data_IF_394610538657
#
_entry.id   IF_394610538657
#
_cell.length_a   1.000
_cell.length_b   1.000
_cell.length_c   1.000
_cell.angle_alpha   90.00
_cell.angle_beta   90.00
_cell.angle_gamma   90.00
#
_symmetry.space_group_name_H-M   'P 1'
#
loop_
_entity.id
_entity.type
_entity.pdbx_description
1 polymer ?
#
# COMPACT_ATOMS: atom_id res chain seq x y z
N UNK A 1 -11.47 14.44 14.52
CA UNK A 1 -10.17 13.98 13.93
C UNK A 1 -10.74 13.88 12.59
N UNK A 2 -9.73 14.25 11.73
CA UNK A 2 -9.73 14.05 10.14
C UNK A 2 -10.23 12.79 9.67
N UNK A 3 -11.26 12.79 8.68
CA UNK A 3 -11.69 11.60 8.63
C UNK A 3 -11.26 10.35 7.56
N UNK A 4 -10.98 9.36 8.25
CA UNK A 4 -9.84 8.52 7.15
C UNK A 4 -10.28 8.34 5.86
N UNK A 5 -9.53 8.41 4.71
CA UNK A 5 -9.89 8.43 3.75
C UNK A 5 -10.26 6.56 3.64
N UNK A 6 -10.64 6.24 2.28
CA UNK A 6 -10.50 5.18 2.08
C UNK A 6 -9.13 4.01 1.51
N UNK A 7 -8.64 5.00 0.88
CA UNK A 7 -7.28 4.71 0.92
C UNK A 7 -6.52 4.02 2.04
N UNK A 8 -6.23 5.23 3.17
CA UNK A 8 -6.13 5.08 4.63
C UNK A 8 -6.52 3.76 4.99
N UNK A 9 -7.74 3.57 4.92
CA UNK A 9 -8.81 2.07 5.35
C UNK A 9 -8.04 1.05 4.91
N UNK A 10 -8.25 0.93 3.55
CA UNK A 10 -7.62 -0.01 2.74
C UNK A 10 -6.31 -0.12 3.18
N UNK A 11 -5.08 0.83 3.11
CA UNK A 11 -3.63 0.51 3.70
C UNK A 11 -4.18 -0.29 5.38
N UNK A 12 -4.73 -0.23 6.02
CA UNK A 12 -4.34 -0.50 7.43
C UNK A 12 -5.50 -2.16 7.71
N UNK A 13 -6.08 -2.45 6.47
CA UNK A 13 -6.52 -3.88 6.39
C UNK A 13 -5.49 -4.32 5.72
N UNK A 14 -4.67 -3.99 4.75
CA UNK A 14 -3.32 -4.52 4.27
C UNK A 14 -2.51 -4.93 5.01
N UNK A 15 -2.13 -3.86 5.84
CA UNK A 15 -1.18 -4.23 6.61
C UNK A 15 -1.77 -4.96 7.80
N UNK A 16 -2.78 -4.96 8.38
CA UNK A 16 -3.66 -6.29 9.71
C UNK A 16 -3.76 -7.19 8.70
N UNK A 17 -3.66 -7.79 6.94
CA UNK A 17 -3.39 -9.26 6.38
C UNK A 17 -2.22 -9.72 6.29
N UNK A 18 -1.06 -8.19 5.94
CA UNK A 18 0.63 -9.08 6.07
C UNK A 18 0.67 -9.02 7.43
N UNK A 19 0.31 -8.76 8.48
CA UNK A 19 0.73 -8.95 9.94
C UNK A 19 0.13 -10.45 10.15
N UNK A 20 -1.19 -10.53 9.80
CA UNK A 20 -1.55 -12.33 10.15
C UNK A 20 -0.98 -13.35 8.79
N UNK A 21 -0.30 -12.91 7.88
CA UNK A 21 0.52 -13.92 7.42
C UNK A 21 1.73 -14.00 7.67
N UNK A 22 2.27 -12.84 8.29
CA UNK A 22 3.94 -12.89 9.26
C UNK A 22 3.24 -13.97 10.50
N UNK A 23 1.97 -13.93 10.99
CA UNK A 23 2.12 -14.93 12.44
C UNK A 23 1.36 -16.02 11.89
N UNK A 24 1.48 -16.65 10.52
CA UNK A 24 1.02 -17.81 10.00
C UNK A 24 -0.32 -18.42 10.22
N UNK A 25 -1.46 -17.18 9.96
CA UNK A 25 -2.66 -17.67 9.81
C UNK A 25 -2.90 -18.36 8.71
N UNK A 26 -4.17 -18.78 8.75
CA UNK A 26 -4.41 -19.50 7.45
C UNK A 26 -4.81 -18.83 6.55
N UNK A 27 -4.60 -19.07 5.15
CA UNK A 27 -5.02 -18.42 4.06
C UNK A 27 -5.91 -17.50 3.48
N UNK A 28 -7.10 -18.02 4.19
CA UNK A 28 -8.51 -17.73 3.62
C UNK A 28 -8.47 -16.31 4.65
N UNK A 29 -8.01 -16.15 5.66
CA UNK A 29 -8.14 -15.00 6.53
C UNK A 29 -7.59 -13.88 5.97
N UNK A 30 -5.86 -14.46 5.25
CA UNK A 30 -5.16 -13.34 4.97
C UNK A 30 -6.28 -12.78 3.13
N UNK A 31 -6.44 -13.36 2.72
CA UNK A 31 -7.59 -13.46 1.58
C UNK A 31 -8.16 -12.38 1.67
N UNK A 32 -9.61 -12.75 3.08
CA UNK A 32 -10.07 -12.08 3.17
C UNK A 32 -9.78 -10.54 3.66
N UNK A 33 -8.62 -9.86 4.29
CA UNK A 33 -8.39 -8.99 4.62
C UNK A 33 -7.76 -8.11 3.15
N UNK A 34 -7.30 -8.97 2.12
CA UNK A 34 -6.65 -8.41 0.78
C UNK A 34 -8.09 -7.96 0.20
N UNK A 35 -8.66 -8.84 0.32
CA UNK A 35 -10.15 -8.59 -0.56
C UNK A 35 -10.93 -7.46 -0.46
N UNK A 36 -11.31 -7.41 1.23
CA UNK A 36 -11.93 -6.30 2.18
C UNK A 36 -11.08 -4.67 1.47
N UNK A 37 -9.39 -4.90 1.89
CA UNK A 37 -9.00 -3.55 1.25
C UNK A 37 -9.16 -3.23 -0.07
N UNK A 38 -9.28 -3.95 -1.09
CA UNK A 38 -9.48 -3.97 -2.45
C UNK A 38 -10.66 -3.15 -2.41
N UNK A 39 -11.61 -3.81 -1.78
CA UNK A 39 -13.12 -3.45 -1.78
C UNK A 39 -13.06 -1.87 -1.55
N UNK A 40 -12.52 -1.77 -0.60
CA UNK A 40 -12.31 -0.06 0.09
C UNK A 40 -11.65 0.55 -0.87
N UNK A 41 -10.65 0.65 -1.32
CA UNK A 41 -10.14 1.21 -2.24
C UNK A 41 -10.61 1.53 -3.18
N UNK A 42 -11.65 0.50 -3.97
CA UNK A 42 -12.83 0.72 -5.14
C UNK A 42 -13.96 1.31 -4.66
N UNK A 43 -14.45 1.54 -3.63
CA UNK A 43 -15.60 2.31 -3.22
C UNK A 43 -15.44 3.39 -3.19
N UNK A 44 -16.49 3.77 -4.26
CA UNK A 44 -16.93 5.18 -4.50
C UNK A 44 -17.51 6.20 -3.60
N UNK A 45 -18.03 5.38 -2.48
CA UNK A 45 -18.75 6.04 -1.27
C UNK A 45 -17.96 6.04 -0.08
N UNK A 46 -17.77 7.33 1.17
CA UNK A 46 -16.75 7.04 1.87
C UNK A 46 -17.39 5.86 3.13
N UNK A 47 -16.19 5.07 3.00
CA UNK A 47 -16.03 3.54 3.68
C UNK A 47 -16.44 4.10 5.20
N UNK A 48 -15.43 4.98 5.59
CA UNK A 48 -15.88 5.64 7.07
C UNK A 48 -17.29 6.06 7.44
N UNK A 49 -18.01 7.11 6.87
CA UNK A 49 -19.02 6.75 6.97
C UNK A 49 -19.99 6.33 6.81
N UNK A 50 -20.01 4.99 6.13
CA UNK A 50 -20.93 3.36 5.96
C UNK A 50 -20.89 2.87 7.40
N UNK A 51 -19.41 2.80 7.72
CA UNK A 51 -18.83 2.06 8.95
C UNK A 51 -19.87 2.64 10.53
N UNK A 52 -19.59 3.83 10.30
CA UNK A 52 -20.17 4.63 11.37
C UNK A 52 -21.64 4.46 11.45
N UNK A 53 -22.24 4.45 10.30
CA UNK A 53 -23.88 4.05 10.08
C UNK A 53 -23.94 2.45 10.46
N UNK A 54 -22.86 1.71 10.92
CA UNK A 54 -23.20 0.06 10.88
C UNK A 54 -23.54 -0.41 9.85
N UNK A 55 -23.04 0.27 8.30
CA UNK A 55 -23.38 -0.20 7.11
C UNK A 55 -22.21 -0.53 6.15
N UNK A 56 -21.13 -0.39 6.27
CA UNK A 56 -19.96 -1.24 5.31
C UNK A 56 -19.85 -2.87 5.10
N UNK A 57 -21.12 -3.54 5.68
CA UNK A 57 -21.30 -5.20 5.00
C UNK A 57 -22.37 -4.77 3.89
N UNK A 58 -22.33 -3.42 3.80
CA UNK A 58 -23.19 -3.23 2.17
C UNK A 58 -21.95 -3.70 1.10
N UNK A 59 -20.84 -3.37 1.37
CA UNK A 59 -19.82 -3.58 0.57
C UNK A 59 -19.28 -5.24 0.22
N UNK A 60 -19.70 -5.55 -0.96
CA UNK A 60 -18.84 -6.86 -1.08
C UNK A 60 -17.60 -7.26 -0.68
N UNK A 61 -17.76 -8.74 0.00
CA UNK A 61 -16.37 -8.50 1.05
C UNK A 61 -16.19 -8.39 1.97
N UNK A 62 -17.05 -7.57 2.69
CA UNK A 62 -17.13 -6.89 3.97
C UNK A 62 -18.25 -7.84 4.87
N UNK A 63 -17.81 -8.01 6.11
CA UNK A 63 -18.17 -9.24 7.13
C UNK A 63 -18.55 -8.45 8.26
N UNK A 64 -19.42 -8.69 9.13
CA UNK A 64 -19.32 -8.50 10.41
C UNK A 64 -18.34 -8.15 11.41
N UNK A 65 -17.25 -8.68 10.96
CA UNK A 65 -15.60 -8.51 11.57
C UNK A 65 -15.35 -7.63 11.03
N UNK A 66 -15.34 -7.41 9.99
CA UNK A 66 -14.67 -6.40 9.36
C UNK A 66 -14.89 -5.15 9.10
N UNK A 67 -16.52 -4.58 9.74
CA UNK A 67 -16.97 -4.02 9.90
C UNK A 67 -16.66 -3.58 11.73
N UNK A 68 -16.71 -3.93 12.37
CA UNK A 68 -16.48 -3.56 13.33
C UNK A 68 -14.92 -3.26 13.68
N UNK A 69 -13.94 -4.24 12.94
CA UNK A 69 -12.35 -3.42 12.58
C UNK A 69 -12.36 -2.22 11.83
N UNK A 70 -13.31 -1.41 10.70
CA UNK A 70 -13.08 -0.49 10.08
C UNK A 70 -13.41 0.35 11.29
N UNK A 71 -14.84 0.05 11.76
CA UNK A 71 -15.20 0.93 12.60
C UNK A 71 -14.29 1.23 14.05
N UNK A 72 -13.54 0.51 14.64
CA UNK A 72 -12.12 1.08 15.43
C UNK A 72 -11.61 1.57 14.83
N UNK A 73 -10.63 1.38 13.80
CA UNK A 73 -10.15 2.11 13.03
C UNK A 73 -10.11 3.93 13.05
N UNK A 74 -11.49 3.92 12.39
CA UNK A 74 -12.19 4.94 12.42
C UNK A 74 -12.71 5.69 13.22
N UNK A 75 -12.75 5.42 14.66
CA UNK A 75 -13.21 6.10 16.14
C UNK A 75 -11.64 6.22 16.67
N UNK A 76 -10.59 5.36 17.18
CA UNK A 76 -9.53 5.19 17.97
C UNK A 76 -8.48 5.43 16.61
N UNK A 77 -8.65 5.37 15.71
CA UNK A 77 -7.19 5.63 14.47
C UNK A 77 -6.38 4.38 14.60
N UNK A 78 -6.82 3.09 15.13
CA UNK A 78 -6.08 2.10 15.53
C UNK A 78 -7.08 0.58 15.42
N UNK A 79 -6.63 -0.56 15.18
CA UNK A 79 -6.99 -1.41 14.69
C UNK A 79 -6.66 -2.60 15.64
N UNK A 80 -7.84 -3.00 17.31
CA UNK A 80 -6.60 -3.20 18.40
C UNK A 80 -6.04 -5.12 17.67
N UNK A 81 -6.75 -5.25 16.81
CA UNK A 81 -5.24 -6.94 16.32
C UNK A 81 -4.45 -6.46 15.81
N UNK A 82 -4.14 -5.29 15.15
CA UNK A 82 -2.94 -5.14 14.49
C UNK A 82 -2.08 -4.59 14.95
N UNK A 83 -2.51 -3.67 16.49
CA UNK A 83 -1.59 -3.65 17.67
C UNK A 83 -0.90 -5.16 18.42
N UNK A 84 -1.76 -5.91 18.49
CA UNK A 84 -1.35 -7.00 19.03
C UNK A 84 -0.70 -7.97 18.68
N UNK A 85 -0.75 -8.04 17.54
CA UNK A 85 -0.13 -8.77 16.39
C UNK A 85 1.41 -7.82 15.95
N UNK A 86 1.63 -6.78 15.89
CA UNK A 86 2.73 -5.87 15.76
C UNK A 86 3.62 -5.94 17.12
N UNK A 87 3.19 -6.21 18.16
CA UNK A 87 3.95 -6.30 19.49
C UNK A 87 4.21 -7.68 19.59
N UNK A 88 4.17 -9.22 18.77
CA UNK A 88 4.34 -10.29 18.75
C UNK A 88 6.00 -10.35 18.17
N UNK A 89 5.99 -9.30 16.99
CA UNK A 89 7.54 -9.29 16.39
C UNK A 89 8.26 -8.25 16.31
N UNK A 90 9.56 -8.29 15.88
CA UNK A 90 10.68 -6.93 16.23
C UNK A 90 9.97 -6.33 15.15
N UNK A 91 9.87 -4.73 15.44
CA UNK A 91 10.17 -3.49 14.49
C UNK A 91 9.99 -3.69 13.13
N UNK A 92 11.89 -4.45 13.02
CA UNK A 92 12.88 -4.49 12.11
C UNK A 92 11.95 -5.73 11.17
N UNK A 93 11.74 -6.69 11.51
CA UNK A 93 10.93 -7.46 10.72
C UNK A 93 9.63 -7.13 10.12
N UNK A 94 8.93 -6.74 10.47
CA UNK A 94 7.74 -5.86 10.20
C UNK A 94 7.83 -4.82 9.01
N UNK A 95 9.46 -3.76 9.35
CA UNK A 95 10.14 -3.25 8.27
C UNK A 95 9.92 -3.72 6.86
N UNK A 96 10.57 -5.27 7.18
CA UNK A 96 11.54 -5.95 6.06
C UNK A 96 9.95 -6.19 5.40
N UNK A 97 8.97 -6.62 5.59
CA UNK A 97 7.95 -6.90 5.01
C UNK A 97 7.35 -5.87 4.38
N UNK A 98 7.44 -5.30 4.45
CA UNK A 98 6.95 -3.59 3.57
C UNK A 98 8.14 -3.24 2.23
N UNK A 99 9.27 -3.97 2.31
CA UNK A 99 10.21 -3.88 1.09
C UNK A 99 9.54 -4.90 0.18
N UNK A 100 9.44 -3.89 -1.15
CA UNK A 100 9.12 -4.17 -2.76
C UNK A 100 10.05 -5.70 -2.90
N UNK A 101 9.06 -6.76 -3.47
CA UNK A 101 9.30 -8.04 -3.87
C UNK A 101 9.86 -8.74 -2.42
N UNK A 102 9.65 -8.64 -1.23
CA UNK A 102 9.57 -9.11 0.30
C UNK A 102 7.86 -9.72 0.13
N UNK A 103 7.30 -9.05 1.23
CA UNK A 103 6.13 -9.53 1.67
C UNK A 103 6.67 -10.23 2.95
N UNK A 104 5.37 -10.52 3.59
CA UNK A 104 5.37 -11.03 4.96
C UNK A 104 6.07 -12.60 4.90
N UNK A 105 5.62 -13.17 3.74
CA UNK A 105 6.16 -15.16 3.79
C UNK A 105 7.36 -14.85 3.17
N UNK A 106 8.52 -14.13 2.43
CA UNK A 106 9.87 -14.10 2.58
C UNK A 106 10.48 -13.54 3.93
N UNK A 107 9.86 -12.72 4.25
CA UNK A 107 10.23 -11.72 5.29
C UNK A 107 10.51 -13.54 6.56
N UNK A 108 9.01 -13.99 6.70
CA UNK A 108 9.54 -14.69 7.75
C UNK A 108 10.10 -16.12 7.72
N UNK A 109 10.68 -16.30 5.92
CA UNK A 109 11.34 -17.10 5.67
C UNK A 109 12.89 -16.78 6.12
N UNK A 110 13.35 -15.53 5.81
CA UNK A 110 14.59 -15.11 6.89
C UNK A 110 14.29 -14.82 7.89
N UNK A 111 13.66 -14.36 8.65
CA UNK A 111 13.65 -14.31 9.66
C UNK A 111 13.74 -16.25 10.68
N UNK A 112 13.32 -16.84 10.44
CA UNK A 112 12.84 -18.48 10.71
C UNK A 112 14.51 -18.91 10.34
N UNK A 113 15.09 -18.92 9.26
CA UNK A 113 15.60 -19.21 8.65
C UNK A 113 17.77 -18.96 8.75
N UNK A 114 17.20 -17.73 9.10
CA UNK A 114 18.86 -16.57 9.05
C UNK A 114 18.81 -15.81 10.07
N UNK A 115 17.21 -15.69 10.81
CA UNK A 115 17.68 -14.89 12.28
C UNK A 115 17.45 -13.64 11.85
N UNK A 116 17.10 -13.25 10.69
CA UNK A 116 17.06 -11.76 10.13
C UNK A 116 16.06 -10.96 10.47
N UNK A 117 16.02 -9.96 11.71
CA UNK A 117 15.11 -9.59 12.90
C UNK A 117 14.92 -7.84 12.50
N UNK A 118 15.73 -7.44 11.53
CA UNK A 118 16.15 -5.73 11.04
C UNK A 118 16.54 -5.45 9.91
N UNK A 119 16.56 -4.52 9.47
CA UNK A 119 16.70 -3.98 7.80
C UNK A 119 18.96 -4.08 8.20
N UNK A 120 19.22 -3.68 9.03
CA UNK A 120 20.60 -4.32 9.52
C UNK A 120 21.15 -5.32 9.37
N UNK A 121 20.74 -5.81 9.87
CA UNK A 121 20.25 -7.83 10.13
C UNK A 121 20.47 -7.84 8.10
N UNK A 122 19.63 -7.59 7.39
CA UNK A 122 18.85 -7.91 6.57
C UNK A 122 20.54 -7.13 5.93
N UNK A 123 20.67 -5.99 5.42
CA UNK A 123 22.02 -5.82 4.96
C UNK A 123 23.32 -6.65 4.88
N UNK A 124 23.49 -6.98 6.36
CA UNK A 124 24.92 -7.73 6.54
C UNK A 124 24.44 -9.17 5.81
N UNK A 125 23.23 -9.56 5.87
CA UNK A 125 23.08 -10.87 5.37
C UNK A 125 22.82 -11.03 3.54
N UNK A 126 22.94 -9.51 3.27
CA UNK A 126 23.22 -9.79 1.56
C UNK A 126 24.77 -9.15 1.15
N UNK A 127 25.28 -8.26 1.88
CA UNK A 127 26.72 -8.33 1.95
C UNK A 127 27.29 -9.86 2.22
N UNK A 128 27.03 -10.65 3.27
CA UNK A 128 27.58 -11.84 3.10
C UNK A 128 27.12 -12.97 2.56
N UNK A 129 26.37 -12.80 1.42
CA UNK A 129 25.32 -13.36 0.58
C UNK A 129 25.10 -14.32 0.78
N UNK A 130 24.55 -14.74 1.95
CA UNK A 130 23.81 -15.30 2.78
C UNK A 130 22.00 -15.73 2.20
N UNK A 131 21.47 -14.59 1.63
CA UNK A 131 20.05 -14.54 1.20
C UNK A 131 20.54 -15.28 -0.07
N UNK A 132 21.15 -15.49 -0.99
CA UNK A 132 20.88 -15.88 -2.20
C UNK A 132 21.23 -17.64 -1.77
N UNK A 133 21.69 -18.05 -0.89
CA UNK A 133 21.65 -19.39 -0.48
C UNK A 133 19.95 -20.07 -0.27
N UNK A 134 19.26 -19.29 0.17
CA UNK A 134 18.16 -19.50 0.89
C UNK A 134 17.47 -19.78 -0.53
N UNK A 135 16.21 -21.40 -0.06
CA UNK A 135 15.57 -21.54 -1.14
C UNK A 135 14.12 -20.74 -1.72
N UNK A 136 14.45 -20.14 -2.90
CA UNK A 136 13.45 -18.98 -3.54
C UNK A 136 13.93 -17.66 -3.05
N UNK A 137 15.79 -17.56 -2.95
CA UNK A 137 15.93 -16.33 -3.09
C UNK A 137 17.10 -16.26 -4.15
N UNK A 138 18.22 -16.89 -4.07
CA UNK A 138 19.06 -17.21 -5.53
C UNK A 138 19.68 -15.25 -5.58
N UNK A 139 20.64 -15.21 -6.63
CA UNK A 139 20.85 -13.99 -6.64
C UNK A 139 20.07 -12.81 -7.41
N UNK A 140 19.40 -13.38 -8.10
CA UNK A 140 18.73 -12.33 -9.14
C UNK A 140 17.54 -11.97 -7.90
N UNK A 141 16.90 -12.35 -6.93
CA UNK A 141 16.08 -11.91 -5.68
C UNK A 141 17.25 -11.30 -4.58
N UNK A 142 18.20 -11.84 -4.33
CA UNK A 142 19.25 -10.97 -3.61
C UNK A 142 19.57 -9.75 -4.10
N UNK A 143 19.70 -9.37 -5.27
CA UNK A 143 20.14 -8.28 -6.17
C UNK A 143 18.72 -7.34 -5.86
N UNK A 144 17.60 -7.88 -6.11
CA UNK A 144 16.36 -7.15 -6.47
C UNK A 144 16.08 -6.84 -4.62
N UNK A 145 16.48 -7.29 -3.56
CA UNK A 145 16.11 -7.21 -2.04
C UNK A 145 17.39 -5.81 -1.93
N UNK A 146 18.50 -5.77 -2.54
CA UNK A 146 19.27 -4.98 -2.14
C UNK A 146 18.90 -3.69 -2.49
N UNK A 147 18.62 -3.69 -3.93
CA UNK A 147 17.67 -2.65 -4.44
C UNK A 147 16.49 -1.84 -3.41
N UNK A 148 15.99 -2.87 -3.25
CA UNK A 148 14.76 -2.16 -2.32
C UNK A 148 14.88 -1.88 -0.84
N UNK A 149 16.02 -2.36 -0.43
CA UNK A 149 16.57 -1.82 0.79
C UNK A 149 17.48 -0.26 0.40
N UNK A 150 17.96 -0.14 -0.46
CA UNK A 150 19.14 0.97 -0.98
C UNK A 150 17.64 2.56 -1.38
N UNK A 151 16.67 1.59 -2.24
CA UNK A 151 15.80 2.77 -2.00
C UNK A 151 14.56 2.96 -0.79
N UNK A 152 14.44 2.26 0.30
CA UNK A 152 14.06 2.33 1.65
C UNK A 152 14.70 3.46 2.03
N UNK A 153 16.23 3.01 2.31
CA UNK A 153 17.35 3.78 2.63
C UNK A 153 17.72 5.73 2.66
N UNK A 154 17.22 5.38 1.12
CA UNK A 154 17.61 7.09 0.33
C UNK A 154 16.52 7.52 1.00
N UNK A 155 15.15 7.06 1.77
CA UNK A 155 14.57 8.22 1.88
C UNK A 155 13.25 8.09 1.08
N UNK A 156 13.13 7.27 -0.12
CA UNK A 156 12.15 7.27 -1.04
C UNK A 156 11.08 5.84 -1.32
N UNK A 157 11.36 5.74 0.16
CA UNK A 157 9.81 5.48 1.18
C UNK A 157 8.99 6.50 1.66
N UNK A 158 9.66 7.66 1.82
CA UNK A 158 9.28 8.76 1.81
C UNK A 158 8.73 9.73 0.31
N UNK A 159 7.75 9.39 -0.35
CA UNK A 159 7.14 10.21 -0.97
C UNK A 159 8.28 11.34 -2.00
N UNK A 160 8.87 10.63 -3.28
CA UNK A 160 10.01 10.92 -4.07
C UNK A 160 9.27 12.27 -4.77
N UNK A 161 9.78 13.15 -4.23
CA UNK A 161 8.68 14.17 -5.18
C UNK A 161 9.72 14.64 -6.15
N UNK A 162 9.57 14.54 -7.46
CA UNK A 162 9.63 14.90 -8.71
C UNK A 162 9.85 16.73 -9.19
N UNK A 163 10.49 17.43 -9.55
CA UNK A 163 10.45 18.59 -9.72
C UNK A 163 9.04 19.42 -10.78
N UNK A 164 8.72 19.74 -10.83
CA UNK A 164 7.31 20.50 -11.37
C UNK A 164 7.75 20.31 -12.78
N UNK A 165 8.87 20.73 -13.32
CA UNK A 165 9.10 20.78 -14.86
C UNK A 165 8.66 19.46 -15.85
N UNK A 166 9.31 18.93 -14.84
CA UNK A 166 9.83 17.27 -15.29
C UNK A 166 8.41 16.40 -14.95
N UNK A 167 7.88 16.76 -13.72
CA UNK A 167 6.28 16.32 -13.60
C UNK A 167 5.61 16.57 -14.81
N UNK A 168 5.41 18.00 -15.11
CA UNK A 168 4.52 18.49 -16.38
C UNK A 168 5.25 17.61 -17.55
N UNK A 169 5.93 17.74 -18.01
CA UNK A 169 6.66 17.09 -19.52
C UNK A 169 6.09 15.68 -19.46
N UNK A 170 5.80 15.07 -18.18
CA UNK A 170 4.75 13.68 -18.35
C UNK A 170 3.69 13.77 -18.20
N UNK A 171 2.81 14.74 -17.40
CA UNK A 171 1.50 14.67 -17.23
C UNK A 171 0.52 15.40 -18.11
N UNK A 172 1.41 16.69 -18.77
CA UNK A 172 0.82 16.93 -20.03
C UNK A 172 0.63 16.20 -21.34
N UNK A 173 1.11 15.21 -21.71
CA UNK A 173 0.95 14.24 -22.75
C UNK A 173 -0.22 13.11 -22.72
N UNK A 174 -0.39 13.11 -21.06
CA UNK A 174 -1.34 12.49 -20.31
C UNK A 174 -2.76 12.93 -20.81
N UNK A 175 -2.84 14.10 -20.26
CA UNK A 175 -4.13 14.77 -20.00
C UNK A 175 -4.05 14.72 -21.48
N UNK A 176 -3.55 15.55 -22.32
CA UNK A 176 -3.61 15.80 -23.81
C UNK A 176 -4.06 14.50 -24.82
N UNK A 177 -4.04 13.06 -24.39
CA UNK A 177 -4.53 11.89 -24.88
C UNK A 177 -5.69 11.70 -24.44
N UNK A 178 -5.98 11.75 -22.80
CA UNK A 178 -6.98 11.45 -22.63
C UNK A 178 -8.38 12.70 -22.46
N UNK A 179 -7.88 13.63 -22.93
CA UNK A 179 -8.64 15.33 -23.57
C UNK A 179 -8.96 14.51 -25.61
N UNK A 180 -8.64 13.91 -26.22
CA UNK A 180 -8.87 13.46 -27.12
C UNK A 180 -9.45 12.44 -27.40
N UNK A 181 -9.89 11.24 -26.46
CA UNK A 181 -10.63 10.03 -26.63
C UNK A 181 -12.44 10.85 -26.29
N UNK A 182 -13.32 10.17 -27.06
CA UNK A 182 -14.57 10.85 -27.55
C UNK A 182 -15.56 10.75 -26.32
N UNK A 183 -14.91 10.06 -25.27
CA UNK A 183 -15.86 10.03 -23.66
C UNK A 183 -15.47 11.21 -23.23
N UNK A 184 -14.49 12.00 -23.26
CA UNK A 184 -14.16 12.78 -22.24
C UNK A 184 -14.68 14.30 -22.89
N UNK A 185 -15.53 14.74 -21.49
CA UNK A 185 -15.93 16.13 -21.33
C UNK A 185 -14.81 17.10 -21.30
N UNK A 186 -14.01 16.98 -20.51
CA UNK A 186 -13.12 17.98 -19.46
C UNK A 186 -12.21 17.32 -18.77
N UNK A 187 -11.13 17.41 -19.26
CA UNK A 187 -9.48 16.83 -18.21
C UNK A 187 -9.08 17.43 -18.23
N UNK A 188 -8.16 17.88 -16.81
CA UNK A 188 -7.43 18.88 -16.34
C UNK A 188 -6.53 17.66 -15.27
N UNK A 189 -4.90 18.48 -15.33
CA UNK A 189 -3.98 18.28 -14.39
C UNK A 189 -4.61 18.84 -13.18
N UNK A 190 -4.65 17.98 -11.49
CA UNK A 190 -4.98 18.73 -10.56
C UNK A 190 -4.14 18.21 -9.62
N UNK A 191 -4.70 18.73 -7.84
CA UNK A 191 -3.09 17.95 -7.55
C UNK A 191 -2.72 19.70 -6.92
N UNK A 192 -0.96 18.54 -6.59
CA UNK A 192 0.16 20.08 -6.70
C UNK A 192 0.74 20.35 -7.56
N UNK A 193 0.60 19.65 -8.98
CA UNK A 193 0.95 20.33 -10.16
C UNK A 193 0.21 21.33 -10.75
N UNK A 194 -1.29 21.33 -10.43
CA UNK A 194 -2.14 22.57 -11.11
C UNK A 194 -1.53 23.51 -9.96
N UNK A 195 -1.47 23.26 -9.00
CA UNK A 195 -0.83 24.81 -7.84
C UNK A 195 0.68 24.76 -7.84
N UNK A 196 1.00 24.54 -8.99
CA UNK A 196 2.80 25.27 -9.34
C UNK A 196 3.20 25.04 -8.15
N UNK A 197 3.80 24.03 -7.41
CA UNK A 197 4.25 23.91 -6.47
C UNK A 197 5.64 23.71 -7.02
N UNK A 198 6.91 23.68 -6.37
CA UNK A 198 8.05 22.81 -6.70
C UNK A 198 8.61 22.20 -7.42
N UNK A 199 7.87 20.92 -6.58
CA UNK A 199 7.80 19.57 -6.40
C UNK A 199 7.04 18.54 -6.30
N UNK A 200 6.42 17.94 -7.11
CA UNK A 200 5.07 16.90 -7.03
C UNK A 200 5.22 15.80 -6.38
N UNK A 201 4.64 15.01 -5.84
CA UNK A 201 4.66 13.71 -5.55
C UNK A 201 4.32 12.66 -6.59
N UNK A 202 3.16 13.32 -6.95
CA UNK A 202 2.23 11.95 -8.03
C UNK A 202 1.05 13.20 -8.70
N UNK A 203 0.73 12.85 -9.99
CA UNK A 203 0.16 13.48 -11.07
C UNK A 203 -1.28 13.05 -10.92
N UNK A 204 -1.82 14.00 -10.27
CA UNK A 204 -3.65 13.63 -10.04
C UNK A 204 -4.40 14.42 -11.91
N UNK A 205 -4.65 13.48 -12.30
CA UNK A 205 -6.02 13.90 -13.25
C UNK A 205 -7.31 13.99 -12.58
N UNK A 206 -8.01 15.10 -13.00
CA UNK A 206 -9.21 14.86 -13.30
C UNK A 206 -9.93 15.07 -14.50
N UNK A 207 -10.98 13.96 -14.45
CA UNK A 207 -11.55 14.05 -15.95
C UNK A 207 -13.05 13.88 -15.38
N UNK A 208 -14.31 14.14 -16.47
CA UNK A 208 -15.73 13.98 -16.93
C UNK A 208 -15.81 14.02 -17.85
N UNK A 209 -17.22 12.96 -17.92
CA UNK A 209 -17.04 11.88 -19.47
C UNK A 209 -18.51 11.75 -18.85
N UNK A 210 -19.08 11.86 -19.96
CA UNK A 210 -21.03 11.04 -20.31
C UNK A 210 -20.64 9.77 -19.96
N UNK A 211 -19.51 8.67 -20.39
CA UNK A 211 -19.54 7.36 -19.87
C UNK A 211 -18.29 7.21 -19.28
N UNK A 212 -17.79 7.50 -18.32
CA UNK A 212 -16.73 7.13 -17.22
C UNK A 212 -16.52 5.84 -17.76
N UNK A 213 -16.94 4.67 -17.79
CA UNK A 213 -16.16 3.41 -17.67
C UNK A 213 -15.84 3.34 -19.31
N UNK A 214 -16.02 3.74 -20.34
CA UNK A 214 -15.33 4.06 -21.31
C UNK A 214 -14.31 5.19 -21.39
N UNK A 215 -14.14 6.05 -20.65
CA UNK A 215 -12.74 6.91 -20.64
C UNK A 215 -11.75 6.12 -19.29
N UNK A 216 -12.29 5.12 -18.59
CA UNK A 216 -11.24 4.28 -17.86
C UNK A 216 -10.31 2.71 -18.08
#
# INVERSE_FOLDING_TARGET
>A
MPEFSNSQIAAALEELGDLYELDGAIIHRVVAYRNAAKAVREASTSVAGLARAGRATELPGIGATLQEKIQALVDTGQIPAAEKLRAKFPPGLVAITRLAGLGPKRARMLYDELGIDSLDALRAAIESERVRDLRGFGVKAEENIRAALEAAAAGDGGEVRVVLDRALAIGEPIVAALRADPAADRVELAGSARRWTDSVKDLDVIATAHDPAALA
#
